data_IF_296945157990
#
_entry.id   IF_296945157990
#
_cell.length_a   1.000
_cell.length_b   1.000
_cell.length_c   1.000
_cell.angle_alpha   90.00
_cell.angle_beta   90.00
_cell.angle_gamma   90.00
#
_symmetry.space_group_name_H-M   'P 1'
#
loop_
_entity.id
_entity.type
_entity.pdbx_description
1 polymer ?
#
# COMPACT_ATOMS: atom_id res chain seq x y z
N UNK A 1 2.86 -7.51 -7.39
CA UNK A 1 3.73 -8.36 -7.91
C UNK A 1 4.23 -9.35 -6.93
N UNK A 2 4.49 -9.73 -5.28
CA UNK A 2 4.70 -10.64 -4.66
C UNK A 2 3.27 -11.00 -4.51
N UNK A 3 1.96 -10.80 -4.92
CA UNK A 3 1.05 -12.01 -4.86
C UNK A 3 0.54 -12.67 -6.16
N UNK A 4 1.19 -12.31 -7.07
CA UNK A 4 1.11 -12.79 -8.53
C UNK A 4 1.86 -13.97 -8.43
N UNK A 5 2.76 -14.58 -8.32
CA UNK A 5 3.69 -15.84 -8.36
C UNK A 5 2.77 -16.77 -7.48
N UNK A 6 1.81 -16.11 -6.33
CA UNK A 6 1.47 -17.18 -5.86
C UNK A 6 0.42 -17.93 -6.83
N UNK A 7 -0.07 -17.27 -7.39
CA UNK A 7 -1.19 -17.76 -8.82
C UNK A 7 -0.49 -18.44 -9.39
N UNK A 8 0.82 -18.34 -10.26
CA UNK A 8 1.66 -19.50 -10.97
C UNK A 8 1.89 -20.63 -10.43
N UNK A 9 1.80 -21.06 -9.33
CA UNK A 9 2.11 -22.10 -8.24
C UNK A 9 0.64 -22.89 -7.71
N UNK A 10 -0.42 -22.39 -8.78
CA UNK A 10 -1.41 -23.65 -8.14
C UNK A 10 -1.94 -24.47 -9.05
N UNK A 11 -2.19 -25.74 -8.22
CA UNK A 11 -2.19 -26.47 -9.07
C UNK A 11 -4.03 -26.93 -9.85
N UNK A 12 -4.67 -26.63 -9.37
CA UNK A 12 -6.27 -26.32 -10.15
C UNK A 12 -7.01 -25.39 -9.25
N UNK A 13 -8.20 -25.12 -10.46
CA UNK A 13 -9.07 -24.62 -10.34
C UNK A 13 -9.69 -24.62 -8.72
N UNK A 14 -10.26 -26.20 -8.52
CA UNK A 14 -10.56 -26.38 -6.89
C UNK A 14 -9.75 -25.75 -5.90
N UNK A 15 -8.00 -25.38 -6.06
CA UNK A 15 -7.26 -24.77 -4.81
C UNK A 15 -7.72 -23.67 -4.74
N UNK A 16 -7.88 -22.72 -6.07
CA UNK A 16 -8.45 -21.35 -6.14
C UNK A 16 -9.62 -21.03 -5.61
N UNK A 17 -10.44 -21.94 -5.50
CA UNK A 17 -11.93 -21.70 -4.68
C UNK A 17 -11.90 -21.72 -3.31
N UNK A 18 -11.08 -23.06 -2.40
CA UNK A 18 -10.60 -23.15 -1.53
C UNK A 18 -9.75 -21.81 -0.78
N UNK A 19 -8.84 -21.73 -1.50
CA UNK A 19 -7.72 -20.72 -1.43
C UNK A 19 -8.71 -19.11 -0.84
N UNK A 20 -9.59 -18.53 -1.85
CA UNK A 20 -10.70 -17.38 -1.65
C UNK A 20 -11.36 -17.55 -0.10
N UNK A 21 -11.86 -18.90 0.07
CA UNK A 21 -12.54 -19.24 0.90
C UNK A 21 -11.94 -18.91 2.41
N UNK A 22 -10.64 -19.84 2.76
CA UNK A 22 -9.70 -19.78 3.47
C UNK A 22 -8.93 -18.19 3.74
N UNK A 23 -8.82 -17.79 2.78
CA UNK A 23 -8.19 -16.04 3.10
C UNK A 23 -9.27 -15.19 3.06
N UNK A 24 -10.49 -15.18 2.97
CA UNK A 24 -11.46 -14.45 3.43
C UNK A 24 -11.82 -14.57 5.12
N UNK A 25 -12.42 -15.98 5.38
CA UNK A 25 -12.25 -16.55 6.78
C UNK A 25 -11.39 -15.58 7.60
N UNK A 26 -9.90 -15.83 7.35
CA UNK A 26 -8.54 -15.22 7.93
C UNK A 26 -8.55 -13.54 8.16
N UNK A 27 -8.90 -13.24 6.82
CA UNK A 27 -9.07 -11.78 6.68
C UNK A 27 -9.90 -11.32 7.49
N UNK A 28 -11.20 -11.99 8.01
CA UNK A 28 -12.58 -11.25 8.52
C UNK A 28 -11.92 -11.04 10.15
N UNK A 29 -11.30 -12.63 10.27
CA UNK A 29 -10.59 -13.31 11.70
C UNK A 29 -9.65 -11.55 12.23
N UNK A 30 -8.20 -11.53 11.53
CA UNK A 30 -7.48 -10.66 11.41
C UNK A 30 -8.30 -8.96 11.67
N UNK A 31 -9.01 -8.71 10.72
CA UNK A 31 -9.19 -6.67 10.46
C UNK A 31 -10.44 -7.13 11.66
N UNK A 32 -11.06 -8.07 11.88
CA UNK A 32 -12.48 -8.24 12.76
C UNK A 32 -11.62 -8.07 14.36
N UNK A 33 -10.46 -8.95 14.47
CA UNK A 33 -9.84 -8.61 15.52
C UNK A 33 -9.11 -7.54 15.90
N UNK A 34 -8.59 -6.87 14.95
CA UNK A 34 -7.45 -5.22 14.88
C UNK A 34 -8.94 -4.11 15.47
N UNK A 35 -10.14 -4.45 14.62
CA UNK A 35 -10.78 -3.30 14.72
C UNK A 35 -11.75 -3.71 15.85
N UNK A 36 -11.75 -4.89 16.42
CA UNK A 36 -12.56 -5.18 18.08
C UNK A 36 -11.64 -4.61 19.22
N UNK A 37 -10.08 -4.73 19.11
CA UNK A 37 -9.03 -4.35 20.03
C UNK A 37 -9.37 -2.98 20.10
N UNK A 38 -8.74 -2.25 18.57
CA UNK A 38 -9.16 -1.03 18.82
C UNK A 38 -10.47 -0.37 19.45
N UNK A 39 -11.66 -0.95 19.41
CA UNK A 39 -12.84 -0.05 19.83
C UNK A 39 -13.03 -0.65 21.70
N UNK A 40 -12.41 -2.01 21.76
CA UNK A 40 -12.78 -2.63 23.27
C UNK A 40 -11.94 -1.64 24.38
N UNK A 41 -10.66 -1.28 23.79
CA UNK A 41 -9.47 -0.49 23.92
C UNK A 41 -10.20 0.75 25.18
N UNK A 42 -10.88 1.09 24.82
CA UNK A 42 -11.57 2.03 26.19
C UNK A 42 -12.10 1.51 27.64
N UNK A 43 -12.01 -0.10 27.30
CA UNK A 43 -12.62 -1.09 28.54
C UNK A 43 -11.24 -0.78 29.61
N UNK A 44 -10.13 -0.59 28.71
CA UNK A 44 -8.88 -0.37 29.34
C UNK A 44 -8.13 0.85 30.12
N UNK A 45 -8.90 1.89 29.16
CA UNK A 45 -8.55 3.30 29.17
C UNK A 45 -9.03 3.94 29.19
N UNK A 46 -9.24 5.07 29.85
CA UNK A 46 -10.56 6.19 29.74
C UNK A 46 -10.29 7.14 29.05
N UNK A 47 -8.59 7.38 28.86
CA UNK A 47 -8.12 7.98 27.61
C UNK A 47 -6.97 7.86 27.63
N UNK A 48 -6.32 8.23 26.06
CA UNK A 48 -5.48 7.44 25.26
C UNK A 48 -4.06 7.19 25.59
N UNK A 49 -3.27 6.97 25.74
CA UNK A 49 -2.05 7.04 25.94
C UNK A 49 -1.00 8.16 25.43
N UNK A 50 -0.76 8.98 26.77
CA UNK A 50 0.07 10.26 25.85
C UNK A 50 1.45 9.70 24.72
N UNK A 51 1.76 8.79 24.66
CA UNK A 51 2.75 8.20 23.79
C UNK A 51 2.17 7.83 22.57
N UNK A 52 1.12 8.28 22.51
CA UNK A 52 -0.31 8.08 20.99
C UNK A 52 -0.37 6.68 20.74
N UNK A 53 -1.81 6.47 19.80
CA UNK A 53 -2.15 5.68 19.78
C UNK A 53 -1.81 4.27 18.86
N UNK A 54 -0.63 4.33 18.51
CA UNK A 54 0.17 3.02 18.01
C UNK A 54 1.09 2.57 19.47
N UNK A 55 1.29 2.60 20.42
CA UNK A 55 1.50 2.15 21.92
C UNK A 55 0.30 1.70 22.64
N UNK A 56 -0.66 1.87 22.04
CA UNK A 56 -2.28 1.22 22.99
C UNK A 56 -1.97 -0.22 22.86
N UNK A 57 -1.91 -1.10 21.94
CA UNK A 57 -1.69 -2.62 22.06
C UNK A 57 0.00 -2.86 23.08
N UNK A 58 0.92 -2.27 23.12
CA UNK A 58 1.86 -2.53 23.48
C UNK A 58 1.58 -2.00 25.51
N UNK A 59 0.99 -1.27 25.78
CA UNK A 59 0.49 -0.93 26.73
C UNK A 59 -0.22 -1.72 27.52
N UNK A 60 -1.50 -1.83 26.92
CA UNK A 60 -1.99 -3.61 27.30
C UNK A 60 -1.24 -4.62 27.24
N UNK A 61 -0.70 -4.77 26.39
CA UNK A 61 -0.12 -5.90 27.10
C UNK A 61 1.11 -6.42 28.23
N UNK A 62 1.92 -5.14 28.52
CA UNK A 62 2.27 -4.79 29.60
C UNK A 62 1.54 -4.69 30.77
N UNK A 63 0.20 -4.32 30.68
CA UNK A 63 -0.81 -4.19 32.16
C UNK A 63 -1.59 -5.51 32.40
N UNK A 64 -1.77 -6.47 30.87
CA UNK A 64 -2.95 -7.12 30.90
C UNK A 64 -2.42 -8.28 31.98
N UNK A 65 -1.02 -8.15 33.08
CA UNK A 65 -0.51 -9.57 34.24
C UNK A 65 -0.32 -10.46 33.67
N UNK A 66 -0.12 -10.96 32.38
CA UNK A 66 0.35 -12.39 32.05
C UNK A 66 1.32 -12.54 32.41
N UNK A 67 1.73 -14.28 32.45
CA UNK A 67 2.85 -14.93 32.60
C UNK A 67 3.92 -14.61 31.86
N UNK A 68 5.12 -14.42 31.91
CA UNK A 68 6.35 -13.66 31.47
C UNK A 68 6.72 -14.82 30.34
N UNK A 69 6.49 -16.13 30.34
CA UNK A 69 6.43 -16.98 29.21
C UNK A 69 5.66 -16.24 28.20
N UNK A 70 3.96 -16.39 28.41
CA UNK A 70 3.00 -15.86 26.82
C UNK A 70 3.19 -14.50 26.84
N UNK A 71 3.69 -13.84 27.48
CA UNK A 71 4.13 -12.35 27.17
C UNK A 71 5.36 -12.46 25.81
N UNK A 72 6.42 -13.19 26.30
CA UNK A 72 7.50 -13.35 25.70
C UNK A 72 7.08 -13.97 24.12
N UNK A 73 6.01 -14.90 24.41
CA UNK A 73 5.75 -15.98 23.07
C UNK A 73 5.09 -14.73 22.21
N UNK A 74 4.45 -13.75 22.74
CA UNK A 74 3.88 -12.30 21.61
C UNK A 74 4.16 -11.97 21.16
N UNK A 75 5.36 -11.45 21.70
CA UNK A 75 6.30 -9.96 21.47
C UNK A 75 7.11 -11.25 20.02
N UNK A 76 7.59 -12.61 20.49
CA UNK A 76 8.60 -12.99 19.48
C UNK A 76 7.97 -13.43 17.92
N UNK A 77 6.22 -13.71 18.69
CA UNK A 77 5.05 -14.07 17.48
C UNK A 77 5.32 -12.66 16.83
N UNK A 78 5.41 -11.19 17.21
CA UNK A 78 4.78 -9.78 17.02
C UNK A 78 6.01 -9.25 15.66
N UNK A 79 7.28 -9.90 16.23
CA UNK A 79 8.23 -9.18 15.77
C UNK A 79 8.91 -10.22 14.45
N UNK A 80 8.54 -11.91 14.59
CA UNK A 80 8.60 -12.62 13.90
C UNK A 80 7.67 -12.47 12.42
N UNK A 81 6.01 -12.07 12.61
CA UNK A 81 5.51 -11.37 11.38
C UNK A 81 5.79 -10.14 11.08
N UNK A 82 6.44 -9.03 11.81
CA UNK A 82 6.80 -7.82 10.91
C UNK A 82 8.16 -8.48 10.11
N UNK A 83 8.98 -8.59 10.70
CA UNK A 83 10.65 -9.25 9.70
C UNK A 83 10.02 -9.94 8.27
N UNK A 84 9.36 -10.66 8.73
CA UNK A 84 8.44 -11.48 7.17
C UNK A 84 7.90 -10.58 6.16
N UNK A 85 7.10 -9.69 6.53
CA UNK A 85 6.70 -8.61 5.78
C UNK A 85 7.91 -7.59 4.94
N UNK A 86 8.64 -7.21 6.02
CA UNK A 86 9.73 -6.45 5.71
C UNK A 86 10.46 -6.52 4.80
N UNK A 87 11.32 -8.22 5.06
CA UNK A 87 12.01 -8.97 4.06
C UNK A 87 11.60 -9.09 2.78
N UNK A 88 9.93 -9.52 2.36
CA UNK A 88 9.50 -9.84 1.25
C UNK A 88 9.78 -8.42 0.71
N UNK A 89 9.20 -7.24 1.05
CA UNK A 89 8.97 -6.03 0.76
C UNK A 89 10.07 -5.68 0.07
N UNK A 90 11.31 -5.38 0.75
CA UNK A 90 12.50 -4.73 0.78
C UNK A 90 12.94 -5.54 -0.57
N UNK A 91 12.99 -7.00 -0.84
CA UNK A 91 13.25 -8.12 -1.72
C UNK A 91 13.09 -7.54 -2.98
N UNK A 92 11.54 -7.62 -2.99
CA UNK A 92 10.73 -7.32 -4.38
C UNK A 92 10.98 -5.76 -4.47
N UNK A 93 11.01 -4.49 -3.64
CA UNK A 93 11.32 -3.26 -4.40
C UNK A 93 12.62 -3.16 -4.77
N UNK A 94 14.30 -4.06 -4.12
CA UNK A 94 14.88 -4.32 -4.78
C UNK A 94 15.46 -4.77 -5.75
N UNK A 95 14.31 -6.17 -6.37
CA UNK A 95 14.66 -6.66 -7.53
C UNK A 95 13.74 -5.87 -8.79
N UNK A 96 12.60 -5.99 -8.42
CA UNK A 96 12.02 -4.55 -9.42
C UNK A 96 12.79 -3.84 -10.02
N UNK A 97 13.48 -2.89 -9.04
CA UNK A 97 14.79 -1.78 -9.13
C UNK A 97 15.99 -2.43 -10.43
N UNK A 98 16.29 -3.52 -9.83
CA UNK A 98 17.55 -4.06 -10.46
C UNK A 98 17.33 -4.90 -11.37
N UNK A 99 16.72 -5.32 -11.71
CA UNK A 99 16.40 -5.98 -12.82
C UNK A 99 15.25 -5.76 -13.75
N UNK A 100 14.17 -4.85 -13.39
CA UNK A 100 13.19 -4.01 -14.27
C UNK A 100 13.58 -2.68 -15.07
N UNK A 101 14.30 -2.18 -14.05
CA UNK A 101 15.22 -0.61 -14.22
C UNK A 101 16.36 -1.23 -14.68
N UNK A 102 17.30 -1.43 -13.67
CA UNK A 102 18.89 -1.48 -14.02
C UNK A 102 19.41 -2.42 -15.26
N UNK A 103 18.95 -3.58 -15.12
CA UNK A 103 18.95 -4.63 -16.23
C UNK A 103 18.36 -3.79 -17.34
N UNK A 104 17.49 -3.96 -17.28
CA UNK A 104 16.45 -3.85 -18.81
C UNK A 104 16.64 -2.56 -19.55
N UNK A 105 16.86 -1.65 -18.66
CA UNK A 105 17.30 -0.13 -19.16
C UNK A 105 19.05 0.88 -19.68
N UNK A 106 19.21 -0.27 -18.33
CA UNK A 106 20.64 0.79 -18.54
C UNK A 106 21.86 -0.38 -18.55
N UNK A 107 21.59 -1.20 -17.90
CA UNK A 107 23.16 -2.34 -18.09
C UNK A 107 22.34 -3.76 -18.82
N UNK A 108 21.98 -3.96 -20.00
CA UNK A 108 21.45 -5.57 -20.66
C UNK A 108 22.08 -6.61 -20.58
N UNK A 109 23.95 -6.35 -20.46
CA UNK A 109 24.34 -7.17 -20.36
C UNK A 109 24.88 -7.46 -18.61
N UNK A 110 24.12 -7.05 -18.20
CA UNK A 110 24.82 -7.17 -16.09
C UNK A 110 24.25 -9.41 -15.86
N UNK A 111 25.79 -9.24 -15.79
CA UNK A 111 25.97 -10.56 -15.34
C UNK A 111 24.93 -11.38 -14.43
N UNK A 112 24.72 -12.41 -13.42
CA UNK A 112 23.63 -12.77 -12.99
C UNK A 112 24.23 -12.84 -11.32
N UNK A 113 25.77 -12.75 -11.51
CA UNK A 113 26.49 -12.56 -9.74
C UNK A 113 26.63 -11.31 -9.71
N UNK A 114 26.53 -10.28 -10.72
CA UNK A 114 26.71 -8.52 -10.39
C UNK A 114 25.31 -8.28 -9.78
N UNK A 115 24.10 -8.95 -10.60
CA UNK A 115 22.57 -8.19 -10.48
C UNK A 115 22.40 -9.04 -8.87
N UNK A 116 22.91 -9.79 -8.62
CA UNK A 116 22.60 -10.44 -7.47
C UNK A 116 23.45 -9.32 -5.88
N UNK A 117 24.28 -9.05 -6.20
CA UNK A 117 24.93 -8.01 -5.89
C UNK A 117 24.65 -6.61 -5.74
N UNK A 118 24.49 -6.53 -7.16
CA UNK A 118 23.54 -4.70 -7.26
C UNK A 118 22.37 -4.68 -6.40
N UNK A 119 21.49 -5.93 -6.27
CA UNK A 119 19.88 -6.29 -5.46
C UNK A 119 20.14 -6.08 -3.88
N UNK A 120 21.52 -6.75 -3.84
CA UNK A 120 21.98 -6.20 -2.33
C UNK A 120 22.13 -4.84 -1.85
N UNK A 121 23.11 -4.54 -2.55
CA UNK A 121 23.11 -2.94 -2.32
C UNK A 121 21.81 -1.90 -2.60
N UNK A 122 21.37 -2.27 -2.86
CA UNK A 122 19.69 -1.63 -3.33
C UNK A 122 19.11 -1.96 -2.07
N UNK A 123 19.13 -3.11 -1.84
CA UNK A 123 17.92 -3.78 -0.46
C UNK A 123 18.76 -2.72 1.23
N UNK A 124 20.29 -2.77 1.16
CA UNK A 124 20.68 -1.99 2.38
C UNK A 124 20.27 -0.54 2.15
N UNK A 125 20.49 0.28 1.12
CA UNK A 125 19.56 1.52 0.50
C UNK A 125 18.65 1.76 1.44
N UNK A 126 17.41 0.60 0.74
CA UNK A 126 16.13 0.36 1.32
C UNK A 126 16.10 0.80 2.95
N UNK A 127 16.52 -0.40 3.60
CA UNK A 127 16.70 -0.51 5.01
C UNK A 127 17.54 0.49 5.26
N UNK A 128 18.51 1.95 5.19
CA UNK A 128 18.90 2.44 5.78
C UNK A 128 17.53 4.08 5.25
N UNK A 129 17.37 4.07 4.57
CA UNK A 129 16.00 5.14 3.77
C UNK A 129 14.91 4.28 5.08
N UNK A 130 14.91 3.42 4.97
CA UNK A 130 13.19 2.73 6.46
C UNK A 130 13.44 3.31 8.03
N UNK A 131 14.93 3.03 7.76
CA UNK A 131 14.92 3.61 9.62
C UNK A 131 14.95 5.16 9.50
N UNK A 132 15.68 6.43 8.48
CA UNK A 132 15.54 7.47 8.79
C UNK A 132 13.75 7.67 8.82
N UNK A 133 13.20 7.29 7.92
CA UNK A 133 11.87 7.40 8.13
C UNK A 133 11.21 6.77 9.14
N UNK A 134 11.44 5.80 9.50
CA UNK A 134 10.93 5.24 10.90
C UNK A 134 11.11 6.25 11.91
N UNK A 135 12.22 7.14 12.42
CA UNK A 135 12.95 7.98 13.08
C UNK A 135 12.02 9.06 13.50
N UNK A 136 11.20 9.32 11.85
CA UNK A 136 10.48 10.89 11.99
C UNK A 136 9.19 10.56 12.89
N UNK A 137 8.40 11.51 13.68
CA UNK A 137 7.46 11.89 14.75
C UNK A 137 5.96 10.86 14.12
N UNK A 138 5.92 10.16 13.28
CA UNK A 138 4.66 9.90 12.29
C UNK A 138 3.93 8.80 12.75
N UNK A 139 2.23 9.18 13.14
CA UNK A 139 1.71 7.94 13.18
C UNK A 139 1.86 6.87 12.43
N UNK A 140 1.41 5.52 12.71
CA UNK A 140 2.11 4.42 11.44
C UNK A 140 0.94 4.40 10.85
N UNK A 141 -0.54 4.71 11.13
CA UNK A 141 -1.55 4.91 10.47
C UNK A 141 -1.80 5.70 9.01
N UNK A 142 -1.18 6.99 9.44
CA UNK A 142 -0.53 8.09 8.20
C UNK A 142 0.50 7.53 7.21
N UNK A 143 1.11 7.54 7.82
CA UNK A 143 2.33 6.01 6.85
C UNK A 143 1.97 5.33 6.06
N UNK A 144 1.37 4.35 6.73
CA UNK A 144 0.19 3.12 6.38
C UNK A 144 -0.66 4.19 4.73
N UNK A 145 -1.51 4.99 5.09
CA UNK A 145 -2.40 5.64 4.56
C UNK A 145 -2.03 6.45 3.08
N UNK A 146 -0.48 7.15 3.52
CA UNK A 146 0.40 7.90 2.27
C UNK A 146 0.77 6.59 1.32
N UNK A 147 1.17 5.35 1.60
CA UNK A 147 1.44 4.17 1.24
C UNK A 147 0.42 3.63 0.40
N UNK A 148 -0.29 3.03 0.56
CA UNK A 148 -1.71 2.59 -0.33
C UNK A 148 -2.61 3.87 -0.43
N UNK A 149 -2.48 4.41 -0.11
CA UNK A 149 -3.35 5.83 -0.59
C UNK A 149 -2.81 5.70 -2.49
N UNK A 150 -1.17 6.00 -2.04
CA UNK A 150 -0.60 5.97 -3.67
C UNK A 150 -0.49 5.30 -4.92
N UNK A 151 -0.58 3.61 -3.76
CA UNK A 151 -0.68 2.45 -4.69
C UNK A 151 -2.20 2.51 -5.27
N UNK A 152 -3.50 2.58 -4.13
CA UNK A 152 -5.12 2.47 -4.59
C UNK A 152 -5.27 3.24 -5.72
N UNK A 153 -4.75 4.47 -5.28
CA UNK A 153 -5.62 6.10 -6.65
C UNK A 153 -4.51 5.67 -7.78
N UNK A 154 -3.14 5.06 -7.95
CA UNK A 154 -2.09 4.76 -9.04
C UNK A 154 -2.28 4.11 -9.90
N UNK A 155 -2.85 2.92 -9.01
CA UNK A 155 -2.24 1.42 -9.48
C UNK A 155 -3.97 0.18 -9.72
N UNK A 156 -4.31 0.67 -8.50
CA UNK A 156 -5.67 -0.59 -8.13
C UNK A 156 -6.88 -0.26 -9.11
N UNK A 157 -7.26 1.20 -9.00
CA UNK A 157 -8.34 1.92 -10.23
C UNK A 157 -8.30 1.63 -11.32
N UNK A 158 -6.76 2.31 -11.90
CA UNK A 158 -6.74 1.56 -13.09
C UNK A 158 -6.73 0.27 -13.39
N UNK A 159 -6.50 -0.87 -12.64
CA UNK A 159 -6.24 -2.41 -12.66
C UNK A 159 -7.70 -2.94 -12.63
N UNK A 160 -8.41 -2.42 -12.10
CA UNK A 160 -10.21 -2.96 -11.93
C UNK A 160 -10.74 -2.72 -12.60
N UNK A 161 -10.45 -1.23 -13.66
CA UNK A 161 -11.11 -0.60 -14.47
C UNK A 161 -10.94 -1.62 -16.08
N UNK A 162 -9.44 -1.81 -16.22
CA UNK A 162 -8.93 -3.01 -17.35
C UNK A 162 -9.58 -4.34 -17.01
N UNK A 163 -10.07 -4.87 -16.06
CA UNK A 163 -10.82 -6.16 -15.86
C UNK A 163 -11.66 -6.76 -16.05
N UNK A 164 -12.88 -4.89 -15.88
CA UNK A 164 -14.15 -5.38 -15.74
C UNK A 164 -14.64 -4.74 -16.72
N UNK A 165 -14.00 -3.76 -16.90
CA UNK A 165 -14.80 -2.87 -18.42
C UNK A 165 -13.84 -3.04 -19.75
N UNK A 166 -14.80 -2.58 -20.63
CA UNK A 166 -14.09 -3.01 -22.23
C UNK A 166 -13.88 -1.41 -22.91
N UNK A 167 -14.23 0.06 -21.83
CA UNK A 167 -14.36 0.65 -22.49
C UNK A 167 -12.93 1.31 -21.98
N UNK A 168 -11.73 0.97 -21.10
CA UNK A 168 -10.56 1.19 -21.14
C UNK A 168 -9.47 1.30 -21.90
N UNK A 169 -9.09 2.89 -22.17
CA UNK A 169 -7.95 3.32 -23.25
C UNK A 169 -6.51 3.48 -22.84
N UNK A 170 -5.95 3.27 -23.37
CA UNK A 170 -4.25 3.12 -22.82
C UNK A 170 -4.09 4.33 -22.61
N UNK A 171 -4.57 6.09 -22.98
CA UNK A 171 -4.66 6.97 -22.36
C UNK A 171 -5.40 7.32 -21.27
N UNK A 172 -6.74 6.97 -21.44
CA UNK A 172 -7.31 6.81 -20.11
C UNK A 172 -7.15 6.21 -18.85
N UNK A 173 -6.23 5.35 -18.95
CA UNK A 173 -5.51 4.25 -17.91
C UNK A 173 -4.45 5.09 -17.44
N UNK A 174 -3.39 5.96 -18.27
CA UNK A 174 -2.36 6.50 -17.89
C UNK A 174 -2.78 7.87 -17.13
N UNK A 175 -4.02 8.47 -17.34
CA UNK A 175 -4.67 9.68 -16.87
C UNK A 175 -5.21 9.51 -15.75
N UNK A 176 -5.59 8.40 -15.31
CA UNK A 176 -5.80 8.36 -14.21
C UNK A 176 -5.03 7.97 -13.18
N UNK A 177 -4.01 6.54 -13.53
CA UNK A 177 -2.92 6.44 -12.85
C UNK A 177 -2.24 7.97 -12.28
N UNK A 178 -2.15 9.03 -13.49
CA UNK A 178 -1.40 10.37 -12.47
C UNK A 178 -2.21 10.59 -12.15
N UNK A 179 -3.67 10.83 -12.24
CA UNK A 179 -4.66 11.70 -11.52
C UNK A 179 -4.65 11.12 -9.77
N UNK A 180 -4.48 9.62 -9.75
CA UNK A 180 -4.84 9.01 -8.37
C UNK A 180 -3.03 9.48 -7.47
N UNK A 181 -1.94 9.35 -8.49
CA UNK A 181 -0.70 9.81 -7.99
C UNK A 181 -0.95 11.67 -7.39
N UNK A 182 -1.25 12.38 -8.26
CA UNK A 182 -1.01 14.00 -7.74
C UNK A 182 -2.37 13.70 -6.75
N UNK A 183 -3.76 12.87 -6.57
CA UNK A 183 -4.41 13.41 -5.42
C UNK A 183 -3.44 12.46 -4.13
N UNK A 184 -3.06 11.91 -4.21
CA UNK A 184 -2.45 11.06 -3.18
C UNK A 184 -1.37 11.75 -2.01
N UNK A 185 -0.68 12.78 -3.09
CA UNK A 185 0.62 13.26 -2.94
C UNK A 185 0.17 14.31 -1.56
N UNK A 186 -1.11 15.11 -1.96
CA UNK A 186 -0.91 16.56 -1.06
C UNK A 186 -0.20 16.10 0.40
N UNK A 187 -0.88 14.91 1.14
CA UNK A 187 -1.14 15.08 2.43
C UNK A 187 0.78 14.38 3.09
N UNK A 188 1.47 14.05 1.79
CA UNK A 188 2.98 13.91 1.91
C UNK A 188 3.55 15.04 1.89
N UNK A 189 3.28 15.64 0.79
CA UNK A 189 4.19 17.10 0.67
C UNK A 189 3.99 17.90 1.93
N UNK A 190 2.43 18.37 2.05
CA UNK A 190 2.50 19.37 3.11
C UNK A 190 3.48 18.76 4.58
N UNK A 191 3.71 17.16 4.88
CA UNK A 191 4.68 17.02 5.94
C UNK A 191 5.43 17.33 5.71
N UNK A 192 6.27 17.36 4.40
CA UNK A 192 7.89 17.89 4.26
C UNK A 192 7.61 18.93 4.11
N UNK A 193 6.84 19.61 3.88
CA UNK A 193 7.36 21.77 2.84
C UNK A 193 6.22 22.48 4.40
N UNK A 194 5.06 21.71 4.33
CA UNK A 194 4.10 22.93 4.92
C UNK A 194 3.77 22.38 6.19
N UNK A 195 3.78 22.04 7.05
CA UNK A 195 3.61 20.95 8.16
C UNK A 195 2.07 21.53 8.88
N UNK A 196 2.03 23.03 8.75
CA UNK A 196 0.94 23.73 9.53
C UNK A 196 -0.42 23.86 8.32
N UNK A 197 0.00 23.65 7.21
CA UNK A 197 -1.57 24.00 6.28
C UNK A 197 -2.82 22.94 6.62
N UNK A 198 -3.45 24.14 6.51
CA UNK A 198 -4.47 23.14 7.18
C UNK A 198 -5.84 23.58 6.07
N UNK A 199 -6.76 22.62 6.03
CA UNK A 199 -7.96 22.86 5.12
C UNK A 199 -9.34 23.34 5.67
N UNK A 200 -9.66 24.37 5.47
CA UNK A 200 -11.04 24.80 6.62
C UNK A 200 -12.29 23.29 6.53
N UNK A 201 -12.91 23.50 7.38
CA UNK A 201 -13.16 21.97 8.37
C UNK A 201 -12.58 20.75 8.80
N UNK A 202 -11.95 20.60 7.72
CA UNK A 202 -11.32 19.35 8.00
C UNK A 202 -9.71 19.31 8.86
N UNK A 203 -9.31 20.32 9.46
CA UNK A 203 -7.88 20.52 10.02
C UNK A 203 -6.87 20.02 8.97
N UNK A 204 -5.65 19.49 9.64
CA UNK A 204 -4.06 19.69 9.64
C UNK A 204 -4.53 18.30 8.14
N UNK A 205 -3.83 19.21 7.06
CA UNK A 205 -3.43 18.19 5.70
C UNK A 205 -2.81 17.01 5.83
N UNK A 206 -1.56 17.29 6.79
CA UNK A 206 -0.91 16.14 7.09
C UNK A 206 -1.49 14.69 7.86
N UNK A 207 -2.83 15.14 8.63
CA UNK A 207 -3.81 13.97 9.19
C UNK A 207 -4.50 13.68 8.50
N UNK A 208 -5.17 13.86 7.63
CA UNK A 208 -6.07 14.06 6.51
C UNK A 208 -5.61 12.51 5.31
N UNK A 209 -4.25 11.39 5.56
CA UNK A 209 -4.01 10.73 4.76
C UNK A 209 -4.76 9.65 4.60
N UNK A 210 -6.07 9.52 5.24
CA UNK A 210 -6.85 8.27 4.95
C UNK A 210 -7.81 8.77 3.95
N UNK A 211 -8.06 10.37 4.44
CA UNK A 211 -9.24 11.09 3.14
C UNK A 211 -8.32 10.74 2.01
N UNK A 212 -7.46 11.07 1.98
CA UNK A 212 -6.78 11.25 0.42
C UNK A 212 -6.04 10.08 -0.19
N UNK A 213 -6.13 9.03 0.43
CA UNK A 213 -6.55 7.74 0.27
C UNK A 213 -7.16 7.59 -0.61
N UNK A 214 -8.55 7.44 0.31
CA UNK A 214 -9.53 7.57 -0.36
C UNK A 214 -10.35 8.41 -1.64
N UNK A 215 -10.13 9.58 -1.95
CA UNK A 215 -9.67 10.34 -2.71
C UNK A 215 -9.16 10.03 -4.08
N UNK A 216 -7.96 9.70 -3.85
CA UNK A 216 -7.30 9.54 -5.26
C UNK A 216 -8.08 7.81 -5.67
N UNK A 217 -8.28 7.02 -4.90
CA UNK A 217 -9.26 6.28 -5.88
C UNK A 217 -10.25 6.38 -6.41
N UNK A 218 -11.01 7.39 -5.76
CA UNK A 218 -12.04 7.90 -6.40
C UNK A 218 -11.95 8.80 -7.82
N UNK A 219 -11.02 9.84 -7.69
CA UNK A 219 -10.64 10.49 -8.84
C UNK A 219 -9.80 9.73 -9.69
N UNK A 220 -9.39 8.75 -9.58
CA UNK A 220 -8.76 7.70 -10.45
C UNK A 220 -10.01 6.88 -11.23
N UNK A 221 -10.58 6.62 -10.21
CA UNK A 221 -11.54 5.55 -11.42
C UNK A 221 -12.63 7.13 -12.32
N UNK A 222 -12.99 8.21 -11.60
CA UNK A 222 -13.52 8.50 -12.57
C UNK A 222 -12.60 9.46 -13.39
N UNK A 223 -11.80 9.73 -13.32
CA UNK A 223 -10.77 10.02 -14.26
C UNK A 223 -10.38 8.77 -15.64
N UNK A 224 -10.51 7.89 -14.92
CA UNK A 224 -10.29 6.44 -16.35
C UNK A 224 -11.64 6.57 -16.89
N UNK A 225 -12.67 6.67 -16.12
CA UNK A 225 -14.13 6.49 -17.09
C UNK A 225 -14.28 7.60 -18.26
N UNK A 226 -13.75 8.83 -17.25
CA UNK A 226 -14.23 10.33 -18.23
C UNK A 226 -13.63 10.13 -19.12
N UNK A 227 -11.91 9.89 -19.45
CA UNK A 227 -11.42 10.00 -20.78
C UNK A 227 -11.62 8.56 -21.67
N UNK A 228 -11.59 7.58 -21.13
CA UNK A 228 -12.10 5.99 -21.73
C UNK A 228 -13.52 6.19 -22.36
N UNK A 229 -14.06 6.90 -21.85
CA UNK A 229 -15.78 7.18 -23.24
C UNK A 229 -15.15 8.20 -23.92
N UNK A 230 -14.03 9.57 -23.62
CA UNK A 230 -13.79 10.36 -25.11
C UNK A 230 -13.30 10.03 -25.79
N UNK A 231 -12.18 9.33 -24.87
CA UNK A 231 -11.15 8.60 -26.11
C UNK A 231 -11.65 7.55 -27.18
N UNK A 232 -13.10 6.65 -26.52
CA UNK A 232 -13.04 5.68 -27.17
C UNK A 232 -14.22 6.57 -28.46
N UNK A 233 -14.89 7.45 -27.92
CA UNK A 233 -15.63 8.31 -29.08
C UNK A 233 -15.01 9.07 -30.07
N UNK A 234 -13.92 9.06 -30.08
CA UNK A 234 -13.02 10.00 -30.72
C UNK A 234 -12.67 9.13 -31.64
N UNK A 235 -12.13 7.35 -31.04
CA UNK A 235 -11.55 6.62 -32.03
C UNK A 235 -12.95 6.09 -33.18
N UNK A 236 -14.21 5.91 -32.38
CA UNK A 236 -14.85 6.11 -33.71
C UNK A 236 -15.49 7.31 -34.50
N UNK A 237 -14.91 7.92 -33.78
CA UNK A 237 -15.69 9.04 -34.92
C UNK A 237 -14.01 9.11 -36.17
N UNK A 238 -13.07 9.51 -35.20
CA UNK A 238 -11.83 8.97 -36.66
C UNK A 238 -11.78 8.19 -37.13
N UNK A 239 -12.64 6.52 -36.98
CA UNK A 239 -12.95 5.98 -38.29
C UNK A 239 -13.83 6.08 -38.95
N UNK A 240 -15.02 6.93 -38.56
CA UNK A 240 -16.48 7.53 -39.10
C UNK A 240 -15.67 8.59 -40.14
N UNK A 241 -14.86 9.55 -39.75
CA UNK A 241 -14.25 10.48 -40.75
C UNK A 241 -13.78 9.85 -42.21
N UNK A 242 -13.27 8.37 -42.06
CA UNK A 242 -11.96 7.72 -42.69
C UNK A 242 -13.09 7.01 -43.63
N UNK A 243 -14.53 7.17 -43.59
CA UNK A 243 -15.41 6.04 -44.52
C UNK A 243 -15.62 6.81 -45.03
#
# INVERSE_FOLDING_TARGET
PQMIHKFYGIKDDREIKRGTIISTVFALVVAGGGYFIGSLSRLFYSELPEAGTDYLVPSMLGEANLSALLLGVVLVLLIAASVSTLCSITITASSTLTIDIVKQRIAKNMDEKKSAFFMKGVAVVFIVASYFIANTKTPILDMMSYSWGVISGSFLAPYALLLYSDRLTKKGASIGMIGGFITALPPVVCKLFFPEAALPFFGKVCDLGPHFACLAMVVSFALCLCFGKVFDKSAKSAEFIKA
#
